data_IF_109813059428
#
_entry.id   IF_109813059428
#
_cell.length_a   1.000
_cell.length_b   1.000
_cell.length_c   1.000
_cell.angle_alpha   90.00
_cell.angle_beta   90.00
_cell.angle_gamma   90.00
#
_symmetry.space_group_name_H-M   'P 1'
#
loop_
_entity.id
_entity.type
_entity.pdbx_description
1 polymer ?
#
# COMPACT_ATOMS: atom_id res chain seq x y z
N UNK A 1 43.00 -5.02 47.89
CA UNK A 1 41.71 -4.25 48.01
C UNK A 1 41.29 -5.12 46.36
N UNK A 2 40.12 -6.16 46.54
CA UNK A 2 39.67 -6.82 45.81
C UNK A 2 38.58 -5.82 44.46
N UNK A 3 38.50 -5.14 43.82
CA UNK A 3 37.24 -4.53 43.33
C UNK A 3 36.85 -5.14 42.15
N UNK A 4 36.61 -6.30 42.09
CA UNK A 4 35.76 -7.34 41.48
C UNK A 4 34.81 -6.99 41.38
N UNK A 5 34.20 -7.33 42.67
CA UNK A 5 32.53 -7.18 42.55
C UNK A 5 31.61 -5.37 42.18
N UNK A 6 32.61 -4.34 42.19
CA UNK A 6 32.55 -3.27 41.90
C UNK A 6 31.89 -2.81 40.56
N UNK A 7 33.48 -3.81 39.81
CA UNK A 7 33.46 -3.57 38.02
C UNK A 7 32.58 -4.05 37.60
N UNK A 8 32.06 -6.01 38.03
CA UNK A 8 31.13 -6.19 37.44
C UNK A 8 29.68 -5.57 37.64
N UNK A 9 29.61 -4.79 38.54
CA UNK A 9 27.80 -3.81 39.11
C UNK A 9 27.92 -2.99 38.15
N UNK A 10 29.43 -2.44 37.60
CA UNK A 10 29.02 -1.28 36.83
C UNK A 10 29.06 -1.85 35.50
N UNK A 11 29.49 -2.52 34.87
CA UNK A 11 29.47 -3.82 33.60
C UNK A 11 28.03 -3.53 33.49
N UNK A 12 27.56 -4.30 34.59
CA UNK A 12 25.88 -5.01 34.38
C UNK A 12 24.78 -4.12 34.19
N UNK A 13 25.26 -2.64 34.80
CA UNK A 13 24.29 -1.48 34.91
C UNK A 13 24.63 -0.84 33.40
N UNK A 14 25.80 -0.75 32.96
CA UNK A 14 25.75 -0.07 31.30
C UNK A 14 25.45 -1.03 30.44
N UNK A 15 25.59 -2.34 30.39
CA UNK A 15 24.52 -3.38 29.64
C UNK A 15 23.28 -3.23 29.73
N UNK A 16 22.46 -3.05 30.76
CA UNK A 16 21.42 -3.00 31.22
C UNK A 16 20.63 -1.48 30.33
N UNK A 17 21.47 -0.47 30.76
CA UNK A 17 21.38 0.83 29.87
C UNK A 17 21.24 1.03 28.44
N UNK A 18 22.16 0.26 27.96
CA UNK A 18 22.47 -0.23 26.21
C UNK A 18 21.30 -0.71 25.78
N UNK A 19 20.59 -1.98 26.76
CA UNK A 19 20.11 -2.82 26.19
C UNK A 19 18.86 -2.31 25.78
N UNK A 20 18.30 -1.23 27.37
CA UNK A 20 16.75 -0.39 27.13
C UNK A 20 17.05 0.72 26.02
N UNK A 21 18.10 1.28 25.35
CA UNK A 21 18.03 2.50 24.74
C UNK A 21 17.98 2.05 23.61
N UNK A 22 18.72 0.73 23.53
CA UNK A 22 18.59 -0.22 21.75
C UNK A 22 17.00 -0.25 21.91
N UNK A 23 15.97 -0.79 22.37
CA UNK A 23 15.13 -1.41 22.17
C UNK A 23 13.86 0.12 22.11
N UNK A 24 14.34 1.27 22.82
CA UNK A 24 13.53 2.05 22.47
C UNK A 24 13.27 2.87 20.95
N UNK A 25 14.89 3.02 20.86
CA UNK A 25 14.95 3.36 19.71
C UNK A 25 14.44 2.83 18.29
N UNK A 26 14.68 1.29 18.27
CA UNK A 26 13.61 0.29 17.62
C UNK A 26 12.60 0.20 17.27
N UNK A 27 11.82 0.43 18.43
CA UNK A 27 10.58 1.03 18.50
C UNK A 27 9.81 2.29 17.62
N UNK A 28 10.60 3.29 18.24
CA UNK A 28 10.41 4.62 17.49
C UNK A 28 10.64 4.49 16.04
N UNK A 29 11.33 4.10 16.12
CA UNK A 29 11.74 3.86 14.27
C UNK A 29 10.71 2.93 13.80
N UNK A 30 10.44 1.99 14.14
CA UNK A 30 8.90 1.42 13.47
C UNK A 30 7.95 2.36 13.67
N UNK A 31 7.50 2.88 14.13
CA UNK A 31 6.53 3.67 14.71
C UNK A 31 7.02 4.74 14.03
N UNK A 32 7.77 5.82 13.60
CA UNK A 32 8.07 6.30 12.65
C UNK A 32 7.94 5.71 11.09
N UNK A 33 8.62 4.74 10.47
CA UNK A 33 7.71 3.77 9.50
C UNK A 33 6.69 4.10 9.62
N UNK A 34 5.59 3.49 10.05
CA UNK A 34 4.58 2.55 9.92
C UNK A 34 3.44 3.91 9.84
N UNK A 35 4.18 5.36 10.44
CA UNK A 35 3.14 6.77 10.68
C UNK A 35 3.70 7.23 8.90
N UNK A 36 4.54 6.78 8.34
CA UNK A 36 5.23 7.47 6.96
C UNK A 36 4.58 6.71 6.27
N UNK A 37 4.19 5.62 6.24
CA UNK A 37 3.32 4.65 5.31
C UNK A 37 1.78 5.02 5.45
N UNK A 38 1.33 5.46 6.57
CA UNK A 38 -0.11 5.65 6.53
C UNK A 38 -0.21 7.57 6.04
N UNK A 39 0.68 7.79 6.17
CA UNK A 39 0.48 9.22 5.93
C UNK A 39 0.75 9.22 4.31
N UNK A 40 1.56 8.55 4.07
CA UNK A 40 1.26 8.45 2.07
C UNK A 40 0.07 7.68 1.83
N UNK A 41 -0.58 7.02 2.16
CA UNK A 41 -1.48 6.23 1.69
C UNK A 41 -2.74 7.30 1.92
N UNK A 42 -2.84 7.63 2.99
CA UNK A 42 -4.17 8.82 3.21
C UNK A 42 -3.83 10.13 2.35
N UNK A 43 -2.64 10.58 2.21
CA UNK A 43 -2.99 11.73 1.57
C UNK A 43 -3.20 10.91 -0.02
N UNK A 44 -2.44 10.28 -0.57
CA UNK A 44 -3.21 9.30 -2.30
C UNK A 44 -4.26 9.61 -2.01
N UNK A 45 -5.08 9.03 -0.92
CA UNK A 45 -6.60 8.76 -0.45
C UNK A 45 -7.56 10.09 -1.20
N UNK A 46 -6.80 11.13 -0.11
CA UNK A 46 -7.29 12.25 -0.39
C UNK A 46 -7.43 12.90 -1.71
N UNK A 47 -6.59 12.75 -2.79
CA UNK A 47 -6.40 13.13 -3.69
C UNK A 47 -7.78 13.05 -4.75
N UNK A 48 -8.01 11.45 -4.10
CA UNK A 48 -9.92 11.40 -4.97
C UNK A 48 -10.97 12.15 -4.47
N UNK A 49 -10.64 13.05 -3.72
CA UNK A 49 -11.23 14.02 -3.23
C UNK A 49 -11.82 15.10 -4.09
N UNK A 50 -10.37 15.76 -4.90
CA UNK A 50 -10.10 16.71 -5.90
C UNK A 50 -10.87 16.77 -6.92
N UNK A 51 -10.86 17.65 -7.62
CA UNK A 51 -11.30 17.31 -8.95
C UNK A 51 -10.33 16.13 -10.14
N UNK A 52 -11.24 15.29 -10.71
CA UNK A 52 -10.07 14.42 -11.08
C UNK A 52 -10.65 13.78 -12.51
N UNK A 53 -10.13 13.46 -13.38
CA UNK A 53 -10.89 12.74 -14.50
C UNK A 53 -11.43 11.40 -14.12
N UNK A 54 -12.88 11.01 -14.17
CA UNK A 54 -13.05 9.89 -14.27
C UNK A 54 -12.19 8.82 -13.92
N UNK A 55 -12.45 7.45 -13.21
CA UNK A 55 -11.49 6.60 -12.63
C UNK A 55 -9.78 6.82 -12.98
N UNK A 56 -9.50 7.78 -13.02
CA UNK A 56 -7.91 8.28 -13.23
C UNK A 56 -7.91 8.62 -11.51
N UNK A 57 -7.64 7.60 -10.59
CA UNK A 57 -7.48 7.58 -9.28
C UNK A 57 -6.61 6.75 -8.55
N UNK A 58 -6.39 6.38 -7.43
CA UNK A 58 -4.88 5.88 -6.98
C UNK A 58 -5.56 4.38 -6.26
N UNK A 59 -6.86 4.20 -6.79
CA UNK A 59 -7.39 3.09 -6.10
C UNK A 59 -6.88 1.41 -6.04
N UNK A 60 -6.20 1.08 -7.09
CA UNK A 60 -5.33 -0.16 -7.25
C UNK A 60 -3.87 0.21 -6.80
N UNK A 61 -3.07 1.53 -7.12
CA UNK A 61 -1.63 1.97 -6.41
C UNK A 61 -1.72 1.88 -4.86
N UNK A 62 -2.74 2.18 -4.24
CA UNK A 62 -2.80 2.17 -2.89
C UNK A 62 -3.04 1.12 -2.51
N UNK A 63 -3.90 -0.15 -2.84
CA UNK A 63 -3.82 -1.45 -2.38
C UNK A 63 -2.54 -2.00 -2.61
N UNK A 64 -2.12 -1.78 -4.27
CA UNK A 64 -0.38 -2.64 -4.43
C UNK A 64 0.63 -1.98 -3.57
N UNK A 65 0.44 -0.70 -3.55
CA UNK A 65 1.38 -0.30 -2.41
C UNK A 65 1.55 -0.64 -0.98
N UNK A 66 -0.27 -0.61 -0.72
CA UNK A 66 -0.15 -1.58 1.49
C UNK A 66 0.20 -3.01 1.43
N UNK A 67 -0.13 -3.39 0.14
CA UNK A 67 0.28 -4.99 -0.26
C UNK A 67 1.59 -5.43 -0.14
N UNK A 68 3.12 -4.40 -0.39
CA UNK A 68 3.86 -4.38 -0.60
C UNK A 68 5.06 -3.84 0.78
N UNK A 69 4.05 -2.89 0.85
CA UNK A 69 5.21 -1.64 2.20
C UNK A 69 4.66 -2.28 3.25
N UNK A 70 3.77 -2.93 4.22
CA UNK A 70 3.75 -3.42 5.52
C UNK A 70 4.26 -4.36 5.85
N UNK A 71 5.07 -4.43 6.82
CA UNK A 71 5.32 -5.48 7.40
C UNK A 71 4.09 -6.72 8.52
N UNK A 72 3.13 -6.17 8.82
CA UNK A 72 1.81 -7.29 9.16
C UNK A 72 0.74 -7.28 8.02
N UNK A 73 0.85 -8.24 8.06
CA UNK A 73 -0.16 -8.85 7.46
C UNK A 73 -1.90 -8.14 7.39
N UNK A 74 -2.16 -7.86 8.71
CA UNK A 74 -3.35 -7.16 9.14
C UNK A 74 -3.25 -6.36 8.76
N UNK A 75 -1.79 -5.15 8.73
CA UNK A 75 -2.22 -3.55 8.24
C UNK A 75 -1.78 -3.40 6.52
N UNK A 76 -1.16 -4.62 5.72
CA UNK A 76 -1.66 -4.20 4.15
C UNK A 76 -2.11 -4.34 4.37
N UNK A 77 -3.42 -4.90 4.52
CA UNK A 77 -4.96 -5.08 4.00
C UNK A 77 -5.54 -3.99 5.09
N UNK A 78 -5.89 -3.49 6.25
CA UNK A 78 -6.90 -3.31 6.79
C UNK A 78 -6.35 -1.92 6.78
N UNK A 79 -5.08 -1.60 6.79
CA UNK A 79 -4.70 0.29 5.95
C UNK A 79 -5.38 0.37 4.65
N UNK A 80 -5.26 0.64 4.03
CA UNK A 80 -5.37 0.54 2.37
C UNK A 80 -7.05 0.61 2.22
N UNK A 81 -7.88 -0.51 2.74
CA UNK A 81 -9.20 -0.24 2.54
C UNK A 81 -9.74 0.43 3.39
N UNK A 82 -9.37 0.45 4.86
CA UNK A 82 -9.95 1.67 5.91
C UNK A 82 -9.62 2.99 5.13
N UNK A 83 -8.69 3.45 4.63
CA UNK A 83 -8.82 4.92 4.25
C UNK A 83 -9.47 5.10 2.96
N UNK A 84 -8.96 4.13 2.07
CA UNK A 84 -10.29 4.17 0.92
C UNK A 84 -11.82 4.13 1.31
N UNK A 85 -12.21 3.24 2.48
CA UNK A 85 -13.58 3.51 2.81
C UNK A 85 -13.89 4.44 3.54
N UNK A 86 -13.30 4.91 4.11
CA UNK A 86 -13.78 6.67 4.56
C UNK A 86 -13.21 7.59 3.87
N UNK A 87 -12.63 7.56 3.12
CA UNK A 87 -12.59 8.07 1.29
C UNK A 87 -14.35 8.15 1.03
N UNK A 88 -14.63 6.45 0.47
CA UNK A 88 -15.82 6.64 -0.14
C UNK A 88 -17.28 7.31 0.98
N UNK A 89 -17.20 6.78 2.15
CA UNK A 89 -18.08 7.34 2.98
C UNK A 89 -18.51 9.15 3.09
N UNK A 90 -16.68 10.04 2.31
CA UNK A 90 -17.60 11.21 1.87
C UNK A 90 -18.30 11.50 0.13
N UNK A 91 -17.49 10.53 -0.85
CA UNK A 91 -17.44 10.55 -2.44
C UNK A 91 -19.14 9.85 -2.24
N UNK A 92 -19.42 9.45 -1.51
CA UNK A 92 -21.03 8.31 -1.98
C UNK A 92 -20.60 6.95 -2.06
N UNK A 93 -21.15 6.06 -1.44
CA UNK A 93 -21.06 4.52 -1.53
C UNK A 93 -22.17 4.13 -2.29
N UNK A 94 -21.93 2.86 -3.61
CA UNK A 94 -22.66 2.45 -4.06
C UNK A 94 -22.89 0.65 -4.32
N UNK A 95 -23.91 0.37 -4.89
CA UNK A 95 -23.84 -0.95 -4.75
C UNK A 95 -23.14 -1.91 -5.52
N UNK A 96 -21.90 -1.12 -6.62
CA UNK A 96 -20.62 -2.12 -6.84
C UNK A 96 -19.71 -1.66 -5.95
N UNK A 97 -19.61 -1.50 -4.90
CA UNK A 97 -18.68 -1.62 -3.81
C UNK A 97 -18.09 -2.64 -3.34
N UNK A 98 -19.00 -3.82 -3.53
CA UNK A 98 -17.98 -5.36 -2.77
C UNK A 98 -17.18 -5.54 -4.50
N UNK A 99 -17.60 -5.79 -5.14
CA UNK A 99 -16.84 -5.30 -6.50
C UNK A 99 -15.15 -5.16 -6.62
N UNK A 100 -15.46 -3.59 -6.34
CA UNK A 100 -14.34 -2.85 -6.60
C UNK A 100 -13.50 -3.50 -4.82
N UNK A 101 -13.67 -3.43 -3.70
CA UNK A 101 -13.28 -4.22 -2.88
C UNK A 101 -12.29 -5.39 -3.39
N UNK A 102 -13.34 -6.33 -3.67
CA UNK A 102 -12.35 -7.55 -4.35
C UNK A 102 -11.20 -7.14 -4.97
N UNK A 103 -11.61 -6.15 -5.86
CA UNK A 103 -10.73 -5.91 -6.79
C UNK A 103 -9.23 -5.16 -6.03
N UNK A 104 -9.89 -4.33 -4.63
CA UNK A 104 -8.50 -4.14 -3.95
C UNK A 104 -7.70 -5.39 -3.06
N UNK A 105 -8.61 -5.84 -2.74
CA UNK A 105 -7.90 -7.10 -2.37
C UNK A 105 -7.36 -7.56 -3.10
N UNK A 106 -7.42 -7.62 -4.23
CA UNK A 106 -6.62 -8.52 -5.48
C UNK A 106 -5.19 -8.11 -5.19
N UNK A 107 -5.34 -6.73 -5.56
CA UNK A 107 -4.06 -5.96 -5.41
C UNK A 107 -3.37 -5.78 -4.25
N UNK A 108 -3.92 -5.84 -3.02
CA UNK A 108 -3.02 -5.88 -2.01
C UNK A 108 -2.55 -7.27 -1.89
N UNK A 109 -3.57 -8.67 -2.31
CA UNK A 109 -2.31 -9.78 -2.48
C UNK A 109 -1.61 -9.75 -3.92
N UNK A 110 -1.20 -8.88 -4.52
CA UNK A 110 -0.32 -8.56 -5.61
C UNK A 110 0.71 -8.22 -5.12
N UNK A 111 0.65 -6.95 -4.32
CA UNK A 111 1.52 -6.01 -3.95
C UNK A 111 2.26 -7.18 -2.69
N UNK A 112 1.42 -7.74 -1.62
CA UNK A 112 2.13 -8.91 -0.79
C UNK A 112 3.31 -9.37 -1.52
N UNK A 113 2.67 -10.26 -2.99
CA UNK A 113 3.46 -11.42 -3.43
C UNK A 113 4.91 -10.68 -4.15
N UNK A 114 5.08 -9.39 -4.47
CA UNK A 114 6.15 -8.27 -4.97
C UNK A 114 6.99 -7.93 -3.98
N UNK A 115 6.89 -8.02 -2.55
CA UNK A 115 7.15 -7.33 -1.62
C UNK A 115 8.94 -8.62 -1.49
N UNK A 116 8.92 -9.38 -2.09
CA UNK A 116 10.72 -9.71 -2.39
C UNK A 116 11.67 -9.44 -3.64
N UNK A 117 10.49 -8.54 -4.16
CA UNK A 117 11.08 -8.74 -5.54
C UNK A 117 10.99 -7.67 -6.31
N UNK A 118 10.37 -6.49 -5.55
CA UNK A 118 9.85 -4.95 -5.70
C UNK A 118 11.11 -4.97 -6.91
N UNK A 119 11.13 -4.72 -8.06
CA UNK A 119 11.64 -4.34 -9.32
C UNK A 119 10.58 -3.68 -10.06
N UNK A 120 11.17 -2.39 -10.88
CA UNK A 120 10.57 -1.70 -11.87
C UNK A 120 9.45 -2.66 -12.70
N UNK A 121 10.02 -3.54 -13.44
CA UNK A 121 9.20 -4.75 -14.65
C UNK A 121 8.26 -5.52 -13.56
N UNK A 122 8.45 -6.45 -12.37
CA UNK A 122 7.45 -7.22 -12.07
C UNK A 122 6.53 -5.98 -11.10
N UNK A 123 6.66 -4.61 -11.21
CA UNK A 123 5.50 -3.94 -9.98
C UNK A 123 4.81 -3.07 -11.80
N UNK A 124 5.28 -2.45 -12.85
CA UNK A 124 4.61 -2.53 -13.49
C UNK A 124 3.41 -3.81 -14.30
N UNK A 125 4.04 -5.01 -14.22
CA UNK A 125 2.86 -6.06 -14.82
C UNK A 125 2.14 -6.07 -13.44
N UNK A 126 2.26 -6.23 -12.33
CA UNK A 126 0.96 -6.35 -11.45
C UNK A 126 0.46 -4.98 -11.76
N UNK A 127 0.64 -3.88 -12.00
CA UNK A 127 -0.27 -2.38 -11.91
C UNK A 127 -0.81 -2.75 -12.94
N UNK A 128 -0.38 -3.46 -14.27
CA UNK A 128 -1.25 -3.94 -15.51
C UNK A 128 -2.62 -4.97 -15.32
N UNK A 129 -1.79 -6.15 -14.16
CA UNK A 129 -2.57 -7.15 -14.09
C UNK A 129 -3.90 -6.43 -13.08
N UNK A 130 -3.55 -5.80 -12.23
CA UNK A 130 -4.63 -5.57 -11.20
C UNK A 130 -5.56 -4.29 -12.01
N UNK A 131 -4.95 -3.19 -12.96
CA UNK A 131 -5.91 -2.63 -13.63
C UNK A 131 -6.90 -3.78 -14.96
N UNK A 132 -6.54 -4.67 -15.24
CA UNK A 132 -7.13 -5.55 -16.59
C UNK A 132 -7.95 -6.22 -15.25
N UNK A 133 -7.41 -6.93 -13.73
CA UNK A 133 -8.75 -7.82 -12.80
C UNK A 133 -9.91 -6.57 -12.87
N UNK A 134 -9.47 -5.64 -12.16
CA UNK A 134 -10.26 -4.31 -11.85
C UNK A 134 -11.67 -4.01 -13.03
N UNK A 135 -10.66 -3.75 -14.33
CA UNK A 135 -11.64 -3.78 -15.21
C UNK A 135 -12.65 -5.18 -15.84
N UNK A 136 -12.40 -5.68 -15.89
CA UNK A 136 -12.78 -7.00 -16.35
C UNK A 136 -14.41 -7.57 -15.13
N UNK A 137 -14.04 -7.36 -13.81
CA UNK A 137 -15.05 -7.43 -12.57
C UNK A 137 -15.60 -6.45 -12.72
N UNK A 138 -15.41 -5.39 -12.60
CA UNK A 138 -16.06 -4.08 -12.53
C UNK A 138 -17.65 -3.78 -13.76
N UNK A 139 -17.16 -4.19 -14.76
CA UNK A 139 -17.92 -4.08 -15.94
C UNK A 139 -18.67 -5.39 -15.92
N UNK A 140 -18.18 -6.77 -15.88
CA UNK A 140 -19.08 -7.52 -15.73
C UNK A 140 -20.10 -7.37 -14.37
N UNK A 141 -20.42 -6.86 -13.24
CA UNK A 141 -20.45 -6.66 -12.05
C UNK A 141 -21.82 -4.73 -12.60
N UNK A 142 -21.40 -4.26 -13.35
CA UNK A 142 -21.99 -3.35 -13.99
C UNK A 142 -23.53 -4.02 -14.98
N UNK A 143 -22.85 -4.81 -15.14
CA UNK A 143 -23.76 -6.04 -16.26
C UNK A 143 -24.85 -7.11 -15.35
N UNK A 144 -23.86 -7.12 -14.78
CA UNK A 144 -25.14 -8.50 -13.51
C UNK A 144 -26.05 -7.11 -12.72
N UNK A 145 -25.83 -6.43 -12.48
CA UNK A 145 -26.19 -5.28 -11.35
C UNK A 145 -27.54 -4.45 -12.43
N UNK A 146 -27.28 -4.00 -13.21
CA UNK A 146 -27.84 -3.10 -14.06
C UNK A 146 -28.82 -3.55 -15.27
N UNK A 147 -27.99 -4.94 -15.66
CA UNK A 147 -28.94 -4.87 -16.99
C UNK A 147 -29.20 -6.40 -16.73
N UNK A 148 -27.98 -7.75 -16.84
CA UNK A 148 -28.18 -9.09 -16.70
C UNK A 148 -29.14 -9.72 -17.22
N UNK A 149 -29.55 -9.53 -18.66
CA UNK A 149 -30.61 -9.83 -19.15
C UNK A 149 -30.27 -10.51 -20.42
N UNK A 150 -29.35 -10.12 -21.10
CA UNK A 150 -28.26 -10.26 -22.25
C UNK A 150 -26.48 -10.07 -22.58
N UNK A 151 -26.63 -11.03 -23.13
CA UNK A 151 -24.67 -11.10 -23.55
C UNK A 151 -24.46 -9.44 -24.63
N UNK A 152 -25.64 -9.31 -24.86
CA UNK A 152 -25.46 -7.71 -26.24
C UNK A 152 -25.17 -7.34 -24.95
N UNK A 153 -25.91 -6.40 -23.97
CA UNK A 153 -25.21 -5.72 -23.04
C UNK A 153 -24.14 -6.14 -22.07
N UNK A 154 -23.43 -7.18 -21.73
CA UNK A 154 -22.04 -7.95 -21.42
C UNK A 154 -21.13 -6.82 -22.20
N UNK A 155 -20.98 -7.35 -23.68
CA UNK A 155 -20.44 -6.43 -24.90
C UNK A 155 -20.14 -5.10 -24.05
N UNK A 156 -20.94 -4.82 -24.53
CA UNK A 156 -21.47 -3.10 -23.88
C UNK A 156 -21.33 -2.49 -23.24
N UNK A 157 -21.30 -3.36 -22.18
CA UNK A 157 -20.51 -2.55 -20.63
C UNK A 157 -18.97 -2.61 -20.72
N UNK A 158 -18.20 -3.60 -20.90
CA UNK A 158 -16.80 -3.44 -22.25
C UNK A 158 -16.00 -2.50 -22.73
N UNK A 159 -17.30 -2.57 -24.00
CA UNK A 159 -17.09 -1.38 -24.76
C UNK A 159 -16.78 -0.03 -25.01
N UNK A 160 -17.56 0.55 -23.77
CA UNK A 160 -18.21 1.51 -22.61
C UNK A 160 -16.98 2.14 -21.62
N UNK A 161 -16.54 0.53 -21.54
CA UNK A 161 -15.87 0.48 -19.84
C UNK A 161 -14.43 0.79 -20.72
N UNK A 162 -13.89 0.65 -21.84
CA UNK A 162 -12.89 0.85 -22.96
C UNK A 162 -11.60 2.01 -22.29
N UNK A 163 -12.61 3.11 -22.21
CA UNK A 163 -11.99 4.65 -21.94
C UNK A 163 -11.39 4.95 -20.30
N UNK A 164 -12.16 4.22 -19.61
CA UNK A 164 -11.78 4.25 -18.22
C UNK A 164 -11.07 2.99 -17.75
N UNK A 165 -10.84 1.91 -18.26
CA UNK A 165 -9.53 1.36 -18.16
C UNK A 165 -8.11 1.89 -18.43
N UNK A 166 -8.00 2.95 -19.46
CA UNK A 166 -6.77 3.68 -19.46
C UNK A 166 -6.45 4.38 -18.89
N UNK A 167 -7.65 5.26 -18.00
CA UNK A 167 -7.78 6.32 -17.20
C UNK A 167 -7.51 5.78 -15.52
N UNK A 168 -7.95 4.56 -15.74
CA UNK A 168 -7.54 3.63 -14.20
C UNK A 168 -6.14 3.15 -14.09
N UNK A 169 -5.81 2.51 -15.14
CA UNK A 169 -4.49 2.00 -15.48
C UNK A 169 -3.18 3.57 -15.45
N UNK A 170 -3.55 4.72 -16.30
CA UNK A 170 -2.97 5.53 -15.87
C UNK A 170 -2.85 6.29 -14.61
N UNK A 171 -3.91 6.36 -13.83
CA UNK A 171 -3.95 6.40 -12.30
C UNK A 171 -3.27 5.49 -11.79
N UNK A 172 -3.67 4.42 -11.80
CA UNK A 172 -2.83 3.49 -10.84
C UNK A 172 -1.13 3.56 -10.97
N UNK A 173 -0.55 3.78 -12.19
CA UNK A 173 0.94 3.77 -13.10
C UNK A 173 1.44 5.19 -12.16
N UNK A 174 0.43 6.11 -12.44
CA UNK A 174 1.07 7.92 -11.53
C UNK A 174 1.04 7.84 -10.12
N UNK A 175 0.31 7.05 -9.64
CA UNK A 175 -0.38 6.82 -8.15
C UNK A 175 0.90 6.03 -7.45
N UNK A 176 1.29 4.56 -7.98
CA UNK A 176 2.01 4.02 -8.11
C UNK A 176 3.71 4.58 -7.66
N UNK A 177 4.03 5.36 -9.05
CA UNK A 177 5.36 5.73 -9.24
C UNK A 177 5.30 6.93 -8.25
N UNK A 178 4.45 7.53 -7.95
CA UNK A 178 4.35 8.39 -6.76
C UNK A 178 4.68 7.56 -5.51
N UNK A 179 3.78 6.58 -4.89
CA UNK A 179 3.86 5.99 -3.96
C UNK A 179 5.25 5.27 -3.63
N UNK A 180 5.52 4.03 -4.55
CA UNK A 180 6.55 3.56 -4.47
C UNK A 180 7.62 4.37 -4.73
N UNK A 181 7.96 5.59 -4.96
CA UNK A 181 9.02 6.37 -5.60
C UNK A 181 9.27 7.25 -4.15
N UNK A 182 8.30 7.73 -3.89
CA UNK A 182 8.15 8.73 -2.86
C UNK A 182 8.85 7.45 -1.70
N UNK A 183 7.86 6.63 -1.13
CA UNK A 183 8.89 5.57 -0.02
C UNK A 183 9.93 5.03 -0.11
N UNK A 184 11.13 4.99 -1.72
CA UNK A 184 12.14 4.50 -2.13
C UNK A 184 13.32 5.84 -2.15
N UNK A 185 12.46 6.95 -2.29
CA UNK A 185 13.31 8.01 -1.55
C UNK A 185 13.26 8.32 -0.15
N UNK A 186 12.19 7.99 0.76
CA UNK A 186 12.33 8.17 1.92
C UNK A 186 13.42 7.20 2.64
N UNK A 187 13.53 6.12 2.48
CA UNK A 187 14.46 5.07 2.73
C UNK A 187 15.91 5.07 2.27
N UNK A 188 15.83 5.84 1.22
CA UNK A 188 17.33 6.66 0.83
C UNK A 188 17.84 7.82 1.77
N UNK A 189 16.89 8.66 2.25
CA UNK A 189 17.59 9.94 2.78
C UNK A 189 17.35 9.65 4.31
N UNK A 190 16.63 8.88 5.15
CA UNK A 190 15.69 8.74 5.96
C UNK A 190 16.35 7.02 6.84
N UNK A 191 17.59 7.16 7.47
CA UNK A 191 18.40 5.70 7.44
C UNK A 191 17.65 4.80 8.56
N UNK A 192 16.78 5.20 9.15
CA UNK A 192 15.69 5.07 10.42
C UNK A 192 13.89 4.33 9.63
N UNK A 193 14.23 4.53 8.13
CA UNK A 193 12.92 4.11 7.60
C UNK A 193 13.66 2.41 6.95
N UNK A 194 15.19 2.54 7.28
CA UNK A 194 15.48 0.93 6.55
C UNK A 194 15.23 -0.24 7.90
N UNK A 195 14.69 -1.41 6.94
CA UNK A 195 14.80 -2.68 7.61
C UNK A 195 16.38 -2.77 8.67
N UNK A 196 16.46 -2.95 9.85
CA UNK A 196 16.77 -3.19 10.94
C UNK A 196 18.42 -3.90 10.20
N UNK A 197 17.93 -4.88 9.17
CA UNK A 197 19.00 -6.36 8.79
C UNK A 197 19.92 -5.31 7.86
N UNK A 198 19.43 -4.48 6.85
CA UNK A 198 19.73 -3.76 6.06
C UNK A 198 20.76 -2.40 6.56
N UNK A 199 20.79 -2.26 7.90
CA UNK A 199 21.44 -1.27 8.44
C UNK A 199 23.15 -1.64 8.96
N UNK A 200 23.11 -2.73 9.31
CA UNK A 200 24.20 -3.19 9.92
C UNK A 200 25.29 -3.95 8.26
N UNK A 201 24.81 -4.11 7.27
CA UNK A 201 25.72 -4.18 6.35
C UNK A 201 26.50 -2.96 5.76
N UNK A 202 26.51 -2.15 6.03
CA UNK A 202 26.58 -0.67 5.79
C UNK A 202 28.31 -0.10 6.66
N UNK A 203 28.50 -1.03 8.06
CA UNK A 203 29.40 -0.72 9.00
C UNK A 203 30.44 -1.76 8.62
#
# INVERSE_FOLDING_TARGET
MDTSPVLAAADAHETDAHETDAHETDASERWLRFAILVALISAAAALRLAPHWDNFTPLGAIALFGGAAFRSRGASVLLPLAVVFLTDLLIGVHVLMPFVYACLLFNVWLGSCLKKHLRPVPLAGATLLGAVVFFVTTNFACWVVYEGDSLAGLARYYVMGLPYFASSLAGDATYGLLLFGGWALAERYVPALRPATERTAVC
#
